data_IF_865220071600
#
_entry.id   IF_865220071600
#
_cell.length_a   1.000
_cell.length_b   1.000
_cell.length_c   1.000
_cell.angle_alpha   90.00
_cell.angle_beta   90.00
_cell.angle_gamma   90.00
#
_symmetry.space_group_name_H-M   'P 1'
#
loop_
_entity.id
_entity.type
_entity.pdbx_description
1 polymer ?
#
# COMPACT_ATOMS: atom_id res chain seq x y z
N UNK A 1 -24.85 37.10 -39.40
CA UNK A 1 -23.87 35.76 -39.09
C UNK A 1 -23.30 35.25 -38.66
N UNK A 2 -23.59 34.39 -37.40
CA UNK A 2 -22.99 33.63 -36.22
C UNK A 2 -22.20 34.48 -35.53
N UNK A 3 -23.11 34.89 -33.84
CA UNK A 3 -22.63 35.08 -32.91
C UNK A 3 -22.46 33.39 -32.49
N UNK A 4 -21.64 33.51 -31.65
CA UNK A 4 -21.35 31.71 -30.52
C UNK A 4 -21.52 32.42 -29.45
N UNK A 5 -22.76 32.68 -29.01
CA UNK A 5 -22.61 32.45 -27.59
C UNK A 5 -21.81 31.37 -26.61
N UNK A 6 -20.63 31.21 -25.87
CA UNK A 6 -20.46 30.57 -25.01
C UNK A 6 -21.00 30.55 -23.46
N UNK A 7 -22.25 30.13 -23.34
CA UNK A 7 -22.92 30.36 -21.86
C UNK A 7 -22.33 29.08 -20.93
N UNK A 8 -22.71 29.36 -20.14
CA UNK A 8 -22.46 28.30 -18.64
C UNK A 8 -22.00 26.64 -18.94
N UNK A 9 -21.22 26.34 -18.15
CA UNK A 9 -21.14 26.06 -16.58
C UNK A 9 -19.89 25.60 -15.78
N UNK A 10 -19.48 26.37 -15.02
CA UNK A 10 -18.84 26.46 -14.14
C UNK A 10 -19.13 25.03 -13.40
N UNK A 11 -18.64 24.11 -13.13
CA UNK A 11 -18.82 23.14 -12.24
C UNK A 11 -17.88 22.95 -10.95
N UNK A 12 -17.61 23.63 -10.12
CA UNK A 12 -16.94 23.38 -8.98
C UNK A 12 -17.04 22.15 -8.84
N UNK A 13 -15.94 21.45 -8.58
CA UNK A 13 -15.58 20.28 -7.61
C UNK A 13 -13.95 20.70 -7.29
N UNK A 14 -13.94 20.44 -5.91
CA UNK A 14 -13.08 20.56 -4.90
C UNK A 14 -12.48 19.24 -4.48
N UNK A 15 -11.07 19.95 -4.29
CA UNK A 15 -10.23 18.74 -3.53
C UNK A 15 -10.57 17.76 -2.68
N UNK A 16 -10.19 16.51 -3.29
CA UNK A 16 -10.11 15.34 -2.46
C UNK A 16 -8.98 14.51 -2.50
N UNK A 17 -7.97 15.26 -1.81
CA UNK A 17 -6.19 14.48 -2.20
C UNK A 17 -6.44 13.17 -1.35
N UNK A 18 -6.87 11.85 -1.66
CA UNK A 18 -6.89 10.88 -1.24
C UNK A 18 -5.38 10.22 -1.06
N UNK A 19 -4.68 10.12 0.17
CA UNK A 19 -3.78 9.60 0.60
C UNK A 19 -3.74 8.01 0.51
N UNK A 20 -4.13 7.27 -0.19
CA UNK A 20 -4.04 5.90 0.12
C UNK A 20 -2.75 5.51 -0.69
N UNK A 21 -1.98 5.07 -0.72
CA UNK A 21 -0.74 4.25 -1.14
C UNK A 21 -1.61 3.13 -2.22
N UNK A 22 -2.67 2.89 -2.24
CA UNK A 22 -3.23 2.66 -3.24
C UNK A 22 -4.43 3.05 -3.74
N UNK A 23 -4.60 4.43 -3.99
CA UNK A 23 -5.80 5.56 -4.91
C UNK A 23 -6.08 4.86 -6.59
N UNK A 24 -6.48 3.55 -6.46
CA UNK A 24 -7.26 3.75 -7.01
C UNK A 24 -8.64 2.89 -6.58
N UNK A 25 -9.20 4.17 -7.05
CA UNK A 25 -10.72 4.29 -6.74
C UNK A 25 -11.30 3.12 -7.72
N UNK A 26 -12.33 1.96 -7.05
CA UNK A 26 -12.97 1.31 -7.80
C UNK A 26 -13.61 2.00 -8.84
N UNK A 27 -13.11 1.80 -10.30
CA UNK A 27 -13.27 2.31 -11.60
C UNK A 27 -14.18 1.28 -12.44
N UNK A 28 -15.15 0.61 -12.34
CA UNK A 28 -15.41 -0.43 -13.05
C UNK A 28 -14.44 -0.11 -14.93
N UNK A 29 -14.28 -1.14 -15.13
CA UNK A 29 -13.73 -1.74 -16.64
C UNK A 29 -15.22 -2.50 -16.72
N UNK A 30 -16.77 -2.21 -17.19
CA UNK A 30 -17.43 -2.73 -17.79
C UNK A 30 -17.07 -3.75 -19.26
N UNK A 31 -16.50 -4.94 -18.97
CA UNK A 31 -16.10 -5.68 -20.02
C UNK A 31 -17.89 -6.25 -20.78
N UNK A 32 -18.29 -5.79 -22.03
CA UNK A 32 -20.18 -5.91 -22.42
C UNK A 32 -19.31 -7.74 -23.08
N UNK A 33 -20.48 -8.38 -23.00
CA UNK A 33 -20.99 -9.42 -23.54
C UNK A 33 -20.80 -11.09 -23.20
N UNK A 34 -21.40 -11.92 -23.39
CA UNK A 34 -22.66 -11.90 -24.21
C UNK A 34 -24.03 -12.81 -23.23
N UNK A 35 -25.26 -12.79 -23.12
CA UNK A 35 -25.97 -13.87 -22.65
C UNK A 35 -25.65 -15.30 -22.95
N UNK A 36 -26.03 -16.13 -21.67
CA UNK A 36 -26.71 -17.55 -21.54
C UNK A 36 -26.69 -18.12 -20.19
N UNK A 37 -27.91 -17.90 -19.52
CA UNK A 37 -28.73 -19.05 -19.23
C UNK A 37 -28.45 -20.28 -18.50
N UNK A 38 -29.53 -20.61 -17.64
CA UNK A 38 -29.27 -21.96 -16.67
C UNK A 38 -30.09 -21.36 -15.16
N UNK A 39 -31.27 -21.40 -14.83
CA UNK A 39 -31.77 -21.37 -13.09
C UNK A 39 -31.16 -22.87 -12.29
N UNK A 40 -30.66 -22.26 -10.79
CA UNK A 40 -30.60 -23.11 -10.04
C UNK A 40 -30.43 -22.78 -8.75
N UNK A 41 -31.94 -22.72 -7.65
CA UNK A 41 -31.66 -22.67 -6.50
C UNK A 41 -31.31 -23.40 -5.47
N UNK A 42 -30.78 -22.49 -4.30
CA UNK A 42 -30.87 -23.30 -3.05
C UNK A 42 -30.40 -22.90 -1.64
N UNK A 43 -31.29 -22.69 -1.35
CA UNK A 43 -30.77 -22.43 0.68
C UNK A 43 -29.51 -21.87 0.80
N UNK A 44 -29.49 -21.10 1.69
CA UNK A 44 -28.38 -20.82 2.53
C UNK A 44 -28.04 -21.68 4.02
N UNK A 45 -26.92 -21.83 4.72
CA UNK A 45 -26.82 -21.72 6.20
C UNK A 45 -25.69 -20.90 6.43
N UNK A 46 -25.94 -20.10 7.12
CA UNK A 46 -24.86 -19.17 7.64
C UNK A 46 -24.17 -19.67 9.01
N UNK A 47 -22.78 -18.80 8.56
CA UNK A 47 -21.80 -18.95 9.58
C UNK A 47 -20.94 -17.80 10.02
N UNK A 48 -22.24 -16.97 11.11
CA UNK A 48 -21.05 -16.26 11.14
C UNK A 48 -19.95 -16.45 12.00
N UNK A 49 -18.55 -16.78 12.17
CA UNK A 49 -17.43 -17.05 13.01
C UNK A 49 -16.66 -15.49 12.23
N UNK A 50 -16.66 -14.59 13.51
CA UNK A 50 -16.23 -14.89 14.87
C UNK A 50 -14.88 -14.52 15.04
N UNK A 51 -14.53 -13.21 15.95
CA UNK A 51 -13.60 -12.63 15.64
C UNK A 51 -12.69 -14.00 16.78
N UNK A 52 -10.97 -14.02 15.83
CA UNK A 52 -10.09 -15.00 16.65
C UNK A 52 -9.52 -14.18 17.40
N UNK A 53 -9.34 -13.82 18.29
CA UNK A 53 -8.49 -13.34 19.78
C UNK A 53 -7.32 -14.55 20.00
N UNK A 54 -6.21 -14.67 19.23
CA UNK A 54 -4.96 -15.52 20.15
C UNK A 54 -5.05 -16.61 19.40
N UNK A 55 -4.50 -16.81 18.25
CA UNK A 55 -3.31 -18.09 18.72
C UNK A 55 -2.00 -18.26 17.29
N UNK A 56 -1.10 -17.27 17.79
CA UNK A 56 -0.06 -16.89 17.08
C UNK A 56 0.98 -18.16 16.55
N UNK A 57 1.68 -17.69 15.70
CA UNK A 57 2.53 -18.32 14.60
C UNK A 57 2.17 -19.23 13.35
N UNK A 58 2.79 -18.19 12.09
CA UNK A 58 3.15 -18.59 10.67
C UNK A 58 1.42 -18.25 10.16
N UNK A 59 0.28 -18.04 10.27
CA UNK A 59 -0.79 -17.50 9.15
C UNK A 59 0.11 -16.78 8.06
N UNK A 60 0.57 -16.84 6.80
CA UNK A 60 1.10 -15.70 6.01
C UNK A 60 0.45 -14.37 5.90
N UNK A 61 -1.01 -14.36 6.27
CA UNK A 61 -1.96 -13.74 5.86
C UNK A 61 -2.47 -12.71 7.23
N UNK A 62 -1.53 -13.11 8.80
CA UNK A 62 -1.95 -12.69 9.68
C UNK A 62 -0.62 -12.36 10.24
N UNK A 63 0.26 -11.96 9.79
CA UNK A 63 1.35 -11.35 10.82
C UNK A 63 1.40 -10.82 11.86
N UNK A 64 2.31 -11.07 12.71
CA UNK A 64 2.54 -10.29 14.09
C UNK A 64 3.08 -9.49 13.81
N UNK A 65 2.99 -7.85 13.92
CA UNK A 65 3.56 -6.62 14.19
C UNK A 65 4.01 -6.23 15.55
N UNK A 66 5.39 -6.18 15.85
CA UNK A 66 5.51 -5.69 17.12
C UNK A 66 4.76 -4.73 17.10
N UNK A 67 4.71 -4.20 18.71
CA UNK A 67 3.90 -3.17 18.94
C UNK A 67 5.08 -1.95 19.13
N UNK A 68 4.57 -0.49 18.32
CA UNK A 68 5.24 0.35 18.60
C UNK A 68 5.39 1.12 19.64
N UNK A 69 6.67 1.16 20.41
CA UNK A 69 7.38 1.36 21.84
C UNK A 69 7.45 2.68 22.34
N UNK A 70 6.40 3.14 23.04
CA UNK A 70 6.48 4.47 23.46
C UNK A 70 7.80 5.78 23.43
N UNK A 71 9.24 4.80 22.62
CA UNK A 71 9.89 6.00 22.58
C UNK A 71 11.04 5.07 21.38
N UNK A 72 10.59 4.68 20.11
CA UNK A 72 11.24 4.05 18.87
C UNK A 72 12.76 4.06 18.95
N UNK A 73 13.36 3.06 18.69
CA UNK A 73 14.58 2.92 18.36
C UNK A 73 14.45 4.35 16.74
N UNK A 74 15.32 5.36 17.37
CA UNK A 74 15.87 5.92 16.21
C UNK A 74 16.66 5.72 14.85
N UNK A 75 15.53 6.09 14.10
CA UNK A 75 15.99 6.01 12.50
C UNK A 75 17.29 6.38 11.86
N UNK A 76 17.79 5.86 11.08
CA UNK A 76 19.75 5.63 10.65
C UNK A 76 19.38 5.40 9.64
N UNK A 77 20.77 6.31 8.31
CA UNK A 77 20.97 5.96 7.53
C UNK A 77 21.01 4.95 7.06
N UNK A 78 20.96 4.44 6.01
CA UNK A 78 21.12 2.47 5.98
C UNK A 78 19.77 1.94 6.06
N UNK A 79 18.82 2.05 6.99
CA UNK A 79 17.95 1.13 7.36
C UNK A 79 16.45 0.91 6.31
N UNK A 80 16.92 1.18 4.73
CA UNK A 80 15.89 0.82 3.94
C UNK A 80 17.03 0.25 2.91
N UNK A 81 18.37 0.09 3.19
CA UNK A 81 19.33 -0.31 2.44
C UNK A 81 19.11 -1.92 1.94
N UNK A 82 18.27 -2.53 2.71
CA UNK A 82 17.60 -4.29 1.84
C UNK A 82 16.77 -4.08 0.95
N UNK A 83 16.09 -2.69 0.71
CA UNK A 83 15.63 -2.89 -0.50
C UNK A 83 16.54 -2.32 -2.16
N UNK A 84 17.78 -1.95 -2.17
CA UNK A 84 18.33 -1.92 -2.93
C UNK A 84 18.63 -2.93 -4.28
N UNK A 85 18.05 -2.41 -4.95
CA UNK A 85 18.22 -3.29 -6.22
C UNK A 85 17.31 -3.98 -7.18
N UNK A 86 17.13 -5.05 -8.06
CA UNK A 86 15.74 -5.34 -8.77
C UNK A 86 15.00 -6.18 -8.25
N UNK A 87 13.72 -6.43 -8.40
CA UNK A 87 12.43 -7.14 -7.53
C UNK A 87 11.80 -7.89 -8.67
N UNK A 88 11.37 -8.56 -8.19
CA UNK A 88 9.84 -9.56 -8.50
C UNK A 88 9.09 -9.49 -7.12
N UNK A 89 7.61 -9.06 -7.32
CA UNK A 89 7.06 -8.69 -6.36
C UNK A 89 5.22 -10.10 -6.72
N UNK A 90 5.24 -10.72 -5.70
CA UNK A 90 3.81 -11.32 -5.82
C UNK A 90 2.77 -10.52 -4.72
N UNK A 91 1.64 -9.69 -5.65
CA UNK A 91 1.17 -8.95 -4.69
C UNK A 91 -0.23 -9.75 -4.41
N UNK A 92 -1.16 -9.72 -3.42
CA UNK A 92 -2.18 -9.86 -2.95
C UNK A 92 -3.14 -8.99 -2.61
N UNK A 93 -3.82 -8.45 -2.78
CA UNK A 93 -4.87 -6.78 -2.55
C UNK A 93 -6.05 -7.42 -2.57
N UNK A 94 -6.86 -6.68 -1.78
CA UNK A 94 -8.10 -6.91 -1.22
C UNK A 94 -9.03 -5.79 -2.52
N UNK A 95 -9.82 -6.69 -3.26
CA UNK A 95 -10.72 -5.95 -4.21
C UNK A 95 -11.69 -5.36 -4.07
N UNK A 96 -12.32 -4.90 -2.52
CA UNK A 96 -13.39 -4.62 -1.41
C UNK A 96 -13.17 -4.94 -0.47
N UNK A 97 -13.37 -3.93 0.44
CA UNK A 97 -13.27 -4.34 1.77
C UNK A 97 -15.11 -4.94 2.61
N UNK A 98 -15.88 -4.89 1.34
CA UNK A 98 -17.22 -5.67 1.64
C UNK A 98 -17.64 -7.12 1.40
N UNK A 99 -16.23 -7.42 0.33
CA UNK A 99 -16.52 -8.98 -0.64
C UNK A 99 -15.29 -9.79 -0.03
N UNK A 100 -14.14 -9.16 0.97
CA UNK A 100 -13.13 -10.49 1.27
C UNK A 100 -12.90 -11.30 -0.04
N UNK A 101 -12.87 -10.32 -1.23
CA UNK A 101 -12.23 -11.13 -2.13
C UNK A 101 -11.17 -10.68 -2.38
N UNK A 102 -9.94 -11.41 -2.86
CA UNK A 102 -8.66 -10.78 -2.74
C UNK A 102 -8.10 -11.59 -4.40
N UNK A 103 -7.31 -10.46 -4.94
CA UNK A 103 -7.06 -10.68 -6.13
C UNK A 103 -5.60 -10.39 -6.05
N UNK A 104 -4.48 -11.35 -6.80
CA UNK A 104 -3.39 -11.61 -7.22
C UNK A 104 -2.93 -11.59 -8.64
N UNK A 105 -1.59 -10.54 -8.36
CA UNK A 105 -1.15 -10.49 -9.74
C UNK A 105 0.77 -10.01 -9.44
N UNK A 106 1.41 -10.13 -10.79
CA UNK A 106 2.66 -9.55 -10.60
C UNK A 106 3.32 -8.28 -10.91
N UNK A 107 3.87 -8.45 -10.04
CA UNK A 107 4.89 -6.71 -9.91
C UNK A 107 6.30 -7.03 -10.18
N UNK A 108 6.91 -6.05 -10.36
CA UNK A 108 8.44 -5.75 -10.10
C UNK A 108 8.53 -4.43 -10.13
N UNK A 109 9.66 -4.19 -9.23
CA UNK A 109 10.13 -2.73 -8.87
C UNK A 109 12.03 -2.71 -8.81
N UNK A 110 12.74 -1.43 -9.47
CA UNK A 110 13.87 -0.95 -9.03
C UNK A 110 13.85 -0.27 -8.24
N UNK A 111 15.01 -0.13 -7.11
CA UNK A 111 14.96 0.08 -6.04
C UNK A 111 16.68 0.83 -5.85
N UNK A 112 17.01 1.93 -5.43
CA UNK A 112 17.91 2.59 -4.97
C UNK A 112 18.08 3.33 -3.68
N UNK A 113 19.45 3.17 -3.01
CA UNK A 113 19.62 3.76 -1.97
C UNK A 113 20.34 5.15 -2.78
N UNK A 114 20.28 6.12 -1.91
CA UNK A 114 20.74 7.45 -2.14
C UNK A 114 20.79 8.20 -1.02
N UNK A 115 21.90 9.32 -1.42
CA UNK A 115 22.16 10.34 -0.60
C UNK A 115 22.87 9.55 0.87
N UNK A 116 23.67 8.57 1.17
CA UNK A 116 24.54 7.68 2.07
C UNK A 116 23.58 7.27 2.52
N UNK A 117 22.62 6.51 2.15
CA UNK A 117 21.57 5.94 3.38
C UNK A 117 20.38 6.92 3.45
N UNK A 118 20.44 8.06 3.80
CA UNK A 118 18.98 8.86 3.87
C UNK A 118 18.11 8.70 2.71
N UNK A 119 18.14 8.25 1.79
CA UNK A 119 16.74 8.23 1.37
C UNK A 119 16.72 6.85 0.40
N UNK A 120 15.80 6.13 0.43
CA UNK A 120 15.56 5.58 -0.77
C UNK A 120 13.91 5.61 -1.85
N UNK A 121 14.53 5.67 -3.12
CA UNK A 121 13.53 5.65 -4.18
C UNK A 121 13.22 4.42 -4.96
N UNK A 122 12.00 4.04 -4.80
CA UNK A 122 11.50 2.99 -5.70
C UNK A 122 10.81 3.19 -7.12
N UNK A 123 10.74 2.39 -7.78
CA UNK A 123 10.13 2.77 -9.39
C UNK A 123 9.43 1.31 -9.09
N UNK A 124 8.22 1.28 -9.08
CA UNK A 124 7.19 -0.40 -8.91
C UNK A 124 6.85 0.05 -9.99
N UNK A 125 6.24 -1.03 -10.79
CA UNK A 125 5.67 -1.26 -12.02
C UNK A 125 4.54 -2.61 -12.05
N UNK A 126 3.92 -2.78 -13.04
CA UNK A 126 2.76 -3.57 -13.02
C UNK A 126 2.25 -3.70 -14.61
N UNK A 127 2.98 -3.91 -15.41
CA UNK A 127 3.22 -3.99 -17.06
C UNK A 127 1.29 -4.71 -17.12
N UNK A 128 1.40 -5.91 -16.89
CA UNK A 128 -0.17 -6.45 -17.04
C UNK A 128 -1.30 -5.43 -16.74
N UNK A 129 -1.39 -4.07 -15.81
CA UNK A 129 -2.08 -3.65 -15.22
C UNK A 129 -2.22 -2.17 -15.81
N UNK A 130 -0.95 -1.87 -16.87
CA UNK A 130 -0.33 -0.90 -17.20
C UNK A 130 -0.50 0.43 -15.84
N UNK A 131 0.08 -0.29 -15.04
CA UNK A 131 0.26 0.26 -13.55
C UNK A 131 2.11 1.16 -13.50
N UNK A 132 2.33 1.72 -12.95
CA UNK A 132 3.43 2.20 -12.60
C UNK A 132 3.23 3.54 -10.92
N UNK A 133 4.12 3.74 -9.97
CA UNK A 133 4.12 4.31 -9.16
C UNK A 133 5.51 4.38 -8.54
N UNK A 134 5.74 5.28 -7.38
CA UNK A 134 6.87 5.55 -6.99
C UNK A 134 7.24 5.80 -5.76
N UNK A 135 7.81 4.98 -4.94
CA UNK A 135 8.21 4.82 -3.48
C UNK A 135 9.44 5.90 -3.25
N UNK A 136 8.62 7.15 -2.09
CA UNK A 136 10.12 7.71 -1.44
C UNK A 136 10.26 7.78 -0.45
N UNK A 137 11.27 7.25 0.43
CA UNK A 137 11.30 7.27 1.52
C UNK A 137 12.50 7.91 1.89
N UNK A 138 12.41 8.85 2.93
CA UNK A 138 13.71 10.28 3.52
C UNK A 138 13.12 9.87 4.89
N UNK A 139 14.51 9.82 5.38
CA UNK A 139 15.33 9.84 6.89
C UNK A 139 15.18 11.81 7.61
N UNK A 140 14.17 12.11 8.18
CA UNK A 140 14.33 13.59 8.70
C UNK A 140 15.74 13.31 9.49
N UNK A 141 16.78 13.36 9.25
CA UNK A 141 18.14 12.99 10.09
C UNK A 141 17.99 14.26 11.74
N UNK A 142 17.22 15.30 11.74
CA UNK A 142 17.26 15.48 13.23
C UNK A 142 16.26 14.87 13.76
N UNK A 143 15.05 14.66 13.35
CA UNK A 143 14.10 14.27 14.10
C UNK A 143 14.49 12.33 14.02
N UNK A 144 15.60 12.07 13.76
CA UNK A 144 15.51 10.41 13.31
C UNK A 144 14.15 9.63 13.26
N UNK A 145 13.32 10.40 12.11
CA UNK A 145 11.96 9.49 11.54
C UNK A 145 12.03 9.22 10.32
N UNK A 146 11.54 8.42 10.01
CA UNK A 146 11.28 8.04 8.10
C UNK A 146 9.98 8.39 8.40
N UNK A 147 9.52 9.14 6.60
CA UNK A 147 8.65 8.94 6.11
C UNK A 147 8.97 8.39 4.72
N UNK A 148 7.62 7.45 4.50
CA UNK A 148 7.28 6.87 3.26
C UNK A 148 6.13 7.40 2.76
N UNK A 149 6.77 7.90 1.39
CA UNK A 149 5.69 8.69 0.44
C UNK A 149 5.07 7.64 -1.13
N UNK A 150 4.11 7.88 -1.01
CA UNK A 150 3.49 7.16 -2.21
C UNK A 150 3.53 7.96 -3.76
N UNK A 151 3.79 7.57 -4.91
CA UNK A 151 3.56 8.66 -6.34
C UNK A 151 2.92 8.15 -7.49
N UNK A 152 1.86 8.08 -7.48
CA UNK A 152 0.71 7.53 -8.86
C UNK A 152 1.77 8.01 -9.95
N UNK A 153 2.02 7.31 -11.02
CA UNK A 153 2.70 7.74 -12.19
C UNK A 153 1.65 8.93 -13.06
N UNK A 154 0.33 7.91 -12.93
CA UNK A 154 -0.48 8.93 -13.79
C UNK A 154 -1.02 10.40 -13.17
N UNK A 155 -0.42 10.45 -12.07
CA UNK A 155 -0.75 12.03 -11.26
C UNK A 155 0.65 12.32 -11.28
N UNK A 156 1.68 12.18 -10.82
CA UNK A 156 2.35 12.45 -10.91
C UNK A 156 3.37 13.03 -9.37
N UNK A 157 2.65 13.13 -8.53
CA UNK A 157 2.13 14.37 -7.92
C UNK A 157 2.40 13.42 -6.39
N UNK A 158 3.48 14.26 -5.66
CA UNK A 158 3.50 13.54 -4.25
C UNK A 158 2.26 13.61 -2.72
N UNK A 159 1.39 12.96 -2.82
CA UNK A 159 0.88 13.17 -2.04
C UNK A 159 1.48 13.09 -0.47
N UNK A 160 0.68 13.75 0.22
CA UNK A 160 0.82 14.13 1.56
C UNK A 160 -0.19 13.69 2.79
N UNK A 161 -0.15 13.17 3.55
CA UNK A 161 0.89 13.07 4.18
C UNK A 161 1.54 11.94 4.17
N UNK A 162 2.88 11.81 4.30
CA UNK A 162 3.31 10.38 4.55
C UNK A 162 3.34 9.63 5.14
N UNK A 163 3.42 8.73 5.35
CA UNK A 163 3.50 7.05 6.49
C UNK A 163 4.83 7.73 7.06
N UNK A 164 5.04 7.87 8.65
CA UNK A 164 5.66 8.48 9.62
C UNK A 164 6.15 6.88 10.15
N UNK A 165 7.27 6.54 10.28
CA UNK A 165 7.73 5.49 11.14
C UNK A 165 9.29 4.82 10.98
N UNK A 166 9.25 4.11 11.77
CA UNK A 166 10.41 3.35 12.52
C UNK A 166 11.10 2.10 12.32
N UNK A 167 12.03 1.60 12.41
CA UNK A 167 12.32 0.01 12.71
C UNK A 167 12.43 -0.27 13.92
N UNK A 168 11.65 -1.52 14.20
CA UNK A 168 11.58 -2.06 15.88
C UNK A 168 11.71 -3.19 15.17
N UNK A 169 12.84 -4.09 16.28
CA UNK A 169 13.22 -5.76 16.19
C UNK A 169 12.66 -6.01 14.67
N UNK A 170 13.80 -5.15 14.10
CA UNK A 170 14.15 -5.25 12.00
C UNK A 170 12.23 -5.47 11.41
N UNK A 171 11.50 -5.21 11.89
CA UNK A 171 10.16 -4.86 11.18
C UNK A 171 10.05 -3.31 10.89
N UNK A 172 9.94 -2.25 9.82
CA UNK A 172 9.41 -1.35 9.63
C UNK A 172 7.92 -1.30 9.78
N UNK A 173 8.13 -0.17 10.77
CA UNK A 173 6.40 0.22 11.23
C UNK A 173 6.04 1.52 10.68
N UNK A 174 5.07 2.05 9.65
CA UNK A 174 4.87 3.40 9.33
C UNK A 174 3.21 3.80 9.28
N UNK A 175 2.94 4.84 10.01
CA UNK A 175 1.45 5.28 10.44
C UNK A 175 1.33 6.17 9.61
N UNK A 176 0.20 6.84 8.94
CA UNK A 176 -0.45 8.10 8.56
C UNK A 176 -1.81 7.87 9.15
N UNK A 177 -2.64 9.27 9.38
CA UNK A 177 -3.99 9.59 9.46
C UNK A 177 -3.94 9.74 7.87
N UNK A 178 -5.52 9.18 7.83
CA UNK A 178 -6.30 9.67 6.15
C UNK A 178 -7.94 9.65 6.49
N UNK A 179 -8.47 9.71 5.31
CA UNK A 179 -10.11 9.63 5.54
C UNK A 179 -10.54 8.42 4.54
N UNK A 180 -11.46 7.87 4.56
CA UNK A 180 -12.15 7.21 3.88
C UNK A 180 -13.73 7.79 3.95
N UNK A 181 -14.30 8.00 2.80
CA UNK A 181 -15.60 8.51 2.80
C UNK A 181 -15.62 9.72 3.88
N UNK A 182 -14.65 10.72 4.04
CA UNK A 182 -14.77 11.56 4.68
C UNK A 182 -14.69 11.03 6.76
N UNK A 183 -14.50 9.84 6.94
CA UNK A 183 -14.36 9.47 8.09
C UNK A 183 -12.60 9.33 8.63
N UNK A 184 -11.90 9.68 9.58
CA UNK A 184 -10.87 9.68 10.06
C UNK A 184 -10.45 7.57 9.91
N UNK A 185 -9.06 7.89 9.33
CA UNK A 185 -8.54 6.54 9.60
C UNK A 185 -7.04 5.89 9.98
N UNK A 186 -6.90 5.58 9.95
CA UNK A 186 -5.26 5.39 10.24
C UNK A 186 -4.82 4.16 9.53
N UNK A 187 -3.78 4.58 8.11
CA UNK A 187 -3.29 3.39 7.39
C UNK A 187 -1.63 3.32 7.66
N UNK A 188 -1.86 1.58 8.03
CA UNK A 188 -0.10 1.52 8.64
C UNK A 188 0.45 0.43 7.34
N UNK A 189 1.86 0.81 7.08
CA UNK A 189 2.44 0.05 6.29
C UNK A 189 3.42 -0.58 7.00
N UNK A 190 3.68 -2.20 6.68
CA UNK A 190 4.75 -2.46 7.40
C UNK A 190 5.90 -2.98 6.39
N UNK A 191 6.96 -3.34 6.52
CA UNK A 191 8.17 -3.92 6.21
C UNK A 191 8.40 -5.60 6.85
N UNK A 192 8.04 -6.58 6.72
CA UNK A 192 8.79 -7.66 7.55
C UNK A 192 9.35 -8.58 6.60
N UNK A 193 9.74 -9.64 7.25
CA UNK A 193 10.56 -10.48 6.84
C UNK A 193 11.58 -10.61 5.88
N UNK A 194 12.11 -9.08 6.94
CA UNK A 194 13.96 -8.48 6.16
C UNK A 194 14.44 -9.87 5.63
N UNK A 195 14.81 -10.05 4.76
CA UNK A 195 16.51 -11.20 4.82
C UNK A 195 17.17 -10.75 3.42
N UNK A 196 18.26 -11.20 3.49
CA UNK A 196 19.09 -11.64 2.07
C UNK A 196 18.14 -11.87 1.23
N UNK A 197 18.05 -11.11 -0.01
CA UNK A 197 17.25 -11.34 -1.60
C UNK A 197 15.48 -11.28 -1.16
N UNK A 198 15.33 -11.25 0.38
CA UNK A 198 13.46 -11.12 0.07
C UNK A 198 13.32 -10.35 1.30
N UNK A 199 11.75 -9.58 1.26
CA UNK A 199 11.52 -9.18 2.37
C UNK A 199 9.65 -9.43 1.58
N UNK A 200 8.92 -8.58 2.68
CA UNK A 200 7.32 -8.13 2.61
C UNK A 200 6.91 -7.17 3.14
N UNK A 201 6.03 -6.56 2.16
CA UNK A 201 5.76 -5.20 2.80
C UNK A 201 3.97 -5.60 3.09
N UNK A 202 3.48 -5.21 3.49
CA UNK A 202 1.87 -5.62 3.87
C UNK A 202 1.22 -4.19 4.13
N UNK A 203 0.14 -3.72 3.81
CA UNK A 203 -0.88 -2.58 4.65
C UNK A 203 -2.10 -3.53 5.62
N UNK A 204 -2.17 -2.67 6.48
CA UNK A 204 -3.63 -2.20 6.99
C UNK A 204 -3.91 -0.99 7.37
N UNK A 205 -5.76 -1.22 7.02
CA UNK A 205 -6.16 0.19 7.78
C UNK A 205 -6.90 -0.11 9.17
N UNK A 206 -6.87 0.91 10.17
CA UNK A 206 -7.87 0.87 11.42
C UNK A 206 -8.76 1.94 11.17
N UNK A 207 -10.30 1.31 11.31
CA UNK A 207 -11.85 2.51 11.69
C UNK A 207 -11.72 3.29 13.43
N UNK A 208 -11.20 2.33 14.29
CA UNK A 208 -11.48 2.42 16.00
C UNK A 208 -10.48 3.10 16.61
N UNK A 209 -9.96 4.19 15.94
CA UNK A 209 -7.80 4.54 16.58
C UNK A 209 -7.11 3.58 16.77
N UNK A 210 -6.77 2.30 16.14
CA UNK A 210 -5.98 1.47 16.02
C UNK A 210 -6.04 0.21 17.29
N UNK A 211 -7.01 -0.01 17.82
CA UNK A 211 -7.11 -1.15 18.32
C UNK A 211 -7.37 -2.06 17.33
N UNK A 212 -8.32 -2.45 16.47
CA UNK A 212 -7.96 -3.31 15.33
C UNK A 212 -7.71 -2.96 14.05
N UNK A 213 -7.01 -4.12 12.87
CA UNK A 213 -6.54 -3.52 11.85
C UNK A 213 -6.92 -4.74 10.95
N UNK A 214 -7.03 -3.93 9.99
CA UNK A 214 -7.85 -4.60 8.68
C UNK A 214 -6.75 -4.85 7.46
N UNK A 215 -6.31 -6.10 7.08
CA UNK A 215 -4.87 -5.98 6.27
C UNK A 215 -5.79 -6.31 4.83
N UNK A 216 -5.43 -5.10 3.99
CA UNK A 216 -6.32 -5.07 2.59
C UNK A 216 -4.73 -5.41 1.51
N UNK A 217 -3.62 -5.50 1.53
CA UNK A 217 -2.72 -5.19 0.68
C UNK A 217 -1.27 -5.98 1.27
N UNK A 218 -1.03 -7.29 0.60
CA UNK A 218 0.45 -8.20 0.85
C UNK A 218 1.15 -8.12 -0.64
N UNK A 219 2.59 -7.79 -0.28
CA UNK A 219 3.44 -7.62 -1.63
C UNK A 219 4.92 -8.61 -1.02
N UNK A 220 4.97 -9.70 -1.59
CA UNK A 220 5.99 -10.68 -1.27
C UNK A 220 7.26 -10.40 -2.43
N UNK A 221 8.40 -9.71 -2.16
CA UNK A 221 9.38 -9.45 -2.92
C UNK A 221 10.57 -10.10 -3.00
N UNK A 222 11.27 -10.61 -3.78
CA UNK A 222 12.27 -11.43 -4.26
C UNK A 222 13.42 -10.70 -5.44
N UNK A 223 14.52 -10.66 -4.80
CA UNK A 223 15.39 -10.07 -5.59
C UNK A 223 15.84 -10.97 -6.86
N UNK A 224 16.08 -9.99 -8.28
CA UNK A 224 16.56 -10.52 -9.14
C UNK A 224 17.90 -10.30 -9.04
N UNK A 225 18.91 -11.20 -9.43
CA UNK A 225 20.33 -10.94 -9.86
C UNK A 225 21.09 -10.05 -8.12
N UNK A 226 22.56 -10.20 -8.29
CA UNK A 226 23.25 -9.18 -7.11
C UNK A 226 22.84 -8.33 -7.37
N UNK A 227 22.79 -7.52 -6.10
CA UNK A 227 22.71 -5.65 -6.07
C UNK A 227 23.60 -5.37 -7.43
N UNK A 228 23.22 -4.55 -8.50
CA UNK A 228 23.83 -3.47 -8.65
C UNK A 228 24.94 -2.85 -7.86
N UNK A 229 26.13 -2.59 -8.56
CA UNK A 229 27.13 -2.19 -7.43
C UNK A 229 26.76 -0.34 -8.08
N UNK A 230 27.14 0.61 -6.99
CA UNK A 230 26.41 1.62 -7.13
C UNK A 230 27.63 2.82 -7.83
#
# INVERSE_FOLDING_TARGET
>A
MSSLSIDLTRRHWMASGIAAVAGIAAGGIAAASPSSGGAGSGAGVGASRGASNGAGGDDPWNPVVPALPASPPPGKPGDFDFLHGEWRIAHRRLKSPKDAEWDTFEGEATCWTILGGVGSVEELRIPARDFAGMGLRLLDVDKKVWNDFWVNARSGALAPPGLTGHFVEGVGIFIAEDSDEGKPILVRGVWDRIADGRCRWHQSVSRDASKTWEYNWFMDWTRIGPPRSA
#
